data_IF_726256570444
#
_entry.id   IF_726256570444
#
_cell.length_a   1.000
_cell.length_b   1.000
_cell.length_c   1.000
_cell.angle_alpha   90.00
_cell.angle_beta   90.00
_cell.angle_gamma   90.00
#
_symmetry.space_group_name_H-M   'P 1'
#
loop_
_entity.id
_entity.type
_entity.pdbx_description
1 polymer ?
#
# COMPACT_ATOMS: atom_id res chain seq x y z
N UNK A 1 7.40 13.07 8.95
CA UNK A 1 5.89 13.97 8.62
C UNK A 1 5.67 14.27 9.44
N UNK A 2 4.85 13.58 10.56
CA UNK A 2 3.95 14.00 11.54
C UNK A 2 4.77 15.07 12.44
N UNK A 3 6.08 14.88 13.08
CA UNK A 3 7.16 15.78 13.60
C UNK A 3 7.18 17.27 13.20
N UNK A 4 7.11 17.28 11.61
CA UNK A 4 6.95 18.21 10.84
C UNK A 4 5.63 19.17 10.57
N UNK A 5 4.40 18.63 10.80
CA UNK A 5 3.51 19.45 11.01
C UNK A 5 3.41 20.24 12.33
N UNK A 6 3.89 19.37 12.96
CA UNK A 6 4.03 19.66 15.23
C UNK A 6 4.89 20.99 15.12
N UNK A 7 5.99 20.60 13.88
CA UNK A 7 6.85 22.34 13.90
C UNK A 7 6.11 23.24 13.76
N UNK A 8 6.03 22.76 12.42
CA UNK A 8 4.93 23.99 11.55
C UNK A 8 3.59 25.16 12.59
N UNK A 9 3.14 24.65 13.39
CA UNK A 9 1.62 24.37 14.04
C UNK A 9 2.49 25.64 15.22
N UNK A 10 3.61 24.74 15.63
CA UNK A 10 4.02 24.84 17.25
C UNK A 10 5.33 25.89 17.52
N UNK A 11 5.97 25.96 16.28
CA UNK A 11 6.75 26.68 15.86
C UNK A 11 8.23 26.05 16.93
N UNK A 12 8.04 24.35 17.22
CA UNK A 12 9.01 24.17 17.92
C UNK A 12 9.08 22.59 17.89
N UNK A 13 10.26 22.02 17.82
CA UNK A 13 10.60 20.85 17.03
C UNK A 13 9.73 19.79 18.73
N UNK A 14 9.15 18.85 18.04
CA UNK A 14 8.66 17.93 19.36
C UNK A 14 9.83 16.89 19.75
N UNK A 15 9.90 16.70 20.90
CA UNK A 15 10.60 15.41 21.26
C UNK A 15 10.60 14.33 20.93
N UNK A 16 11.52 13.44 20.93
CA UNK A 16 11.64 12.05 20.36
C UNK A 16 10.12 11.23 20.40
N UNK A 17 10.11 11.15 21.67
CA UNK A 17 9.26 10.32 21.96
C UNK A 17 7.82 11.11 21.98
N UNK A 18 7.36 12.06 22.04
CA UNK A 18 6.49 12.60 21.89
C UNK A 18 4.99 12.06 20.92
N UNK A 19 5.44 12.13 19.71
CA UNK A 19 4.39 11.24 19.03
C UNK A 19 3.73 9.73 19.72
N UNK A 20 4.41 9.34 20.38
CA UNK A 20 4.01 7.72 21.14
C UNK A 20 3.40 8.22 22.71
N UNK A 21 4.23 9.01 23.07
CA UNK A 21 2.91 9.63 24.54
C UNK A 21 1.50 10.04 23.81
N UNK A 22 1.68 10.99 22.71
CA UNK A 22 0.54 11.60 22.33
C UNK A 22 -0.28 10.82 21.88
N UNK A 23 -0.56 9.43 20.93
CA UNK A 23 -1.33 8.80 20.85
C UNK A 23 -1.22 7.75 21.86
N UNK A 24 -0.23 7.33 22.75
CA UNK A 24 -0.72 6.71 24.41
C UNK A 24 -2.00 7.50 24.94
N UNK A 25 -1.86 8.84 25.10
CA UNK A 25 -2.75 9.62 25.77
C UNK A 25 -3.88 9.39 25.25
N UNK A 26 -4.15 9.68 24.40
CA UNK A 26 -5.96 9.61 23.13
C UNK A 26 -5.91 8.50 22.77
N UNK A 27 -6.22 7.24 23.41
CA UNK A 27 -6.32 5.93 22.70
C UNK A 27 -7.98 5.67 22.57
N UNK A 28 -8.85 6.40 22.81
CA UNK A 28 -10.07 6.23 22.56
C UNK A 28 -10.38 7.11 21.22
N UNK A 29 -9.82 8.32 20.90
CA UNK A 29 -9.44 8.93 19.31
C UNK A 29 -8.62 8.75 18.53
N UNK A 30 -7.97 8.19 18.97
CA UNK A 30 -6.26 8.00 17.87
C UNK A 30 -5.90 6.51 18.02
N UNK A 31 -5.76 6.34 16.51
CA UNK A 31 -5.31 5.00 16.66
C UNK A 31 -3.52 4.85 15.84
N UNK A 32 -2.72 4.08 16.39
CA UNK A 32 -1.58 3.75 15.08
C UNK A 32 -1.42 2.37 14.67
N UNK A 33 -1.50 2.04 13.26
CA UNK A 33 -1.59 0.40 12.59
C UNK A 33 -0.09 0.93 11.74
N UNK A 34 0.66 -0.03 11.18
CA UNK A 34 0.92 -0.05 9.88
C UNK A 34 0.12 -0.78 8.82
N UNK A 35 0.14 0.28 8.07
CA UNK A 35 -1.03 -0.15 6.53
C UNK A 35 0.09 -0.81 5.72
N UNK A 36 0.03 -1.70 4.95
CA UNK A 36 0.83 -2.10 4.20
C UNK A 36 -0.10 -1.26 2.68
N UNK A 37 0.52 -0.78 1.88
CA UNK A 37 0.10 -0.12 0.85
C UNK A 37 -0.57 -1.22 -0.42
N UNK A 38 -0.20 -2.02 -0.60
CA UNK A 38 0.09 -3.14 -1.27
C UNK A 38 -1.19 -3.66 -1.17
N UNK A 39 -1.98 -3.76 0.29
CA UNK A 39 -3.18 -5.10 0.20
C UNK A 39 -4.26 -4.01 -0.13
N UNK A 40 -4.21 -2.28 -0.34
CA UNK A 40 -5.61 -2.20 -0.98
C UNK A 40 -5.67 -2.05 -2.28
N UNK A 41 -4.93 -1.93 -2.84
CA UNK A 41 -4.45 -1.84 -4.60
C UNK A 41 -5.13 -3.35 -5.25
N UNK A 42 -4.23 -4.17 -4.49
CA UNK A 42 -4.69 -5.52 -4.88
C UNK A 42 -6.03 -6.08 -4.81
N UNK A 43 -6.10 -5.41 -3.76
CA UNK A 43 -8.02 -5.81 -3.31
C UNK A 43 -8.82 -5.03 -4.70
N UNK A 44 -7.96 -4.22 -4.89
CA UNK A 44 -9.38 -2.75 -6.09
C UNK A 44 -8.73 -3.94 -7.33
N UNK A 45 -7.66 -4.22 -7.40
CA UNK A 45 -7.35 -4.90 -8.87
C UNK A 45 -7.80 -6.76 -8.98
N UNK A 46 -8.15 -7.26 -7.84
CA UNK A 46 -8.65 -8.48 -7.96
C UNK A 46 -9.63 -8.82 -8.54
N UNK A 47 -10.14 -8.75 -10.27
CA UNK A 47 -11.13 -9.02 -10.31
C UNK A 47 -11.42 -10.42 -10.92
N UNK A 48 -12.33 -11.32 -10.69
CA UNK A 48 -12.22 -12.69 -11.21
C UNK A 48 -12.56 -13.07 -12.75
N UNK A 49 -13.28 -11.52 -13.69
CA UNK A 49 -13.39 -12.01 -14.56
C UNK A 49 -12.22 -11.62 -15.42
N UNK A 50 -11.28 -9.97 -14.74
CA UNK A 50 -9.98 -10.08 -15.41
C UNK A 50 -8.82 -10.99 -15.44
N UNK A 51 -8.87 -11.77 -14.27
CA UNK A 51 -7.88 -13.10 -14.52
C UNK A 51 -9.00 -14.05 -15.51
N UNK A 52 -10.09 -14.62 -15.71
CA UNK A 52 -10.45 -15.62 -16.89
C UNK A 52 -10.60 -14.82 -18.17
N UNK A 53 -10.40 -13.44 -18.47
CA UNK A 53 -9.45 -12.79 -19.78
C UNK A 53 -8.51 -13.30 -19.99
N UNK A 54 -7.54 -12.72 -18.88
CA UNK A 54 -5.98 -12.59 -19.10
C UNK A 54 -5.59 -14.52 -19.58
N UNK A 55 -6.10 -15.41 -18.66
CA UNK A 55 -5.85 -16.59 -18.75
C UNK A 55 -6.51 -17.30 -20.00
N UNK A 56 -7.44 -16.86 -20.78
CA UNK A 56 -8.19 -17.55 -22.15
C UNK A 56 -7.53 -16.27 -22.65
N UNK A 57 -6.39 -15.47 -23.10
CA UNK A 57 -5.66 -14.85 -24.11
C UNK A 57 -4.58 -15.46 -23.86
N UNK A 58 -3.78 -15.86 -22.99
CA UNK A 58 -2.61 -16.26 -22.93
C UNK A 58 -2.77 -17.67 -23.10
N UNK A 59 -3.84 -18.84 -23.02
CA UNK A 59 -4.17 -19.77 -23.53
C UNK A 59 -3.95 -19.87 -25.13
N UNK A 60 -4.88 -19.32 -25.47
CA UNK A 60 -4.77 -18.92 -27.00
C UNK A 60 -3.13 -18.82 -27.70
N UNK A 61 -2.40 -17.66 -26.95
CA UNK A 61 -0.74 -17.60 -27.29
C UNK A 61 -0.21 -18.53 -27.31
N UNK A 62 0.31 -19.13 -26.68
CA UNK A 62 0.73 -20.69 -25.69
C UNK A 62 0.10 -21.26 -26.98
N UNK A 63 -0.62 -21.31 -27.57
CA UNK A 63 -1.18 -22.55 -28.58
C UNK A 63 -0.79 -22.02 -29.85
N UNK A 64 -0.66 -20.54 -30.57
CA UNK A 64 -0.39 -20.18 -31.56
C UNK A 64 1.35 -20.31 -31.42
N UNK A 65 1.97 -20.00 -30.76
CA UNK A 65 3.20 -20.04 -30.72
C UNK A 65 4.03 -21.53 -30.06
N UNK A 66 3.32 -22.51 -30.22
CA UNK A 66 3.66 -23.85 -29.53
C UNK A 66 4.44 -23.13 -28.08
N UNK A 67 4.35 -22.50 -26.95
CA UNK A 67 4.63 -22.35 -26.13
C UNK A 67 4.44 -23.13 -25.29
N UNK A 68 5.76 -24.35 -24.86
CA UNK A 68 5.45 -25.60 -23.51
C UNK A 68 4.94 -24.63 -22.43
N UNK A 69 4.49 -25.32 -21.47
CA UNK A 69 4.68 -24.32 -20.29
C UNK A 69 5.69 -24.51 -19.47
N UNK A 70 6.70 -25.27 -19.35
CA UNK A 70 8.14 -25.39 -19.03
C UNK A 70 8.89 -24.08 -19.42
N UNK A 71 8.96 -23.58 -20.33
CA UNK A 71 9.54 -22.52 -21.04
C UNK A 71 9.04 -20.92 -20.81
N UNK A 72 7.82 -20.98 -19.91
CA UNK A 72 7.25 -19.85 -19.00
C UNK A 72 8.13 -19.25 -18.10
N UNK A 73 8.89 -18.18 -18.10
CA UNK A 73 9.82 -17.98 -17.22
C UNK A 73 9.60 -16.29 -16.96
N UNK A 74 9.16 -16.33 -15.64
CA UNK A 74 8.44 -15.09 -14.94
C UNK A 74 9.95 -14.23 -14.85
N UNK A 75 9.81 -13.12 -15.02
CA UNK A 75 10.38 -11.77 -15.22
C UNK A 75 10.25 -10.77 -14.24
N UNK A 76 10.14 -11.03 -12.86
CA UNK A 76 9.41 -9.94 -11.81
C UNK A 76 10.77 -9.19 -11.20
N UNK A 77 10.48 -8.09 -12.12
CA UNK A 77 11.75 -6.63 -11.49
C UNK A 77 10.72 -6.17 -10.28
N UNK A 78 9.46 -6.39 -10.38
CA UNK A 78 8.69 -5.74 -9.19
C UNK A 78 8.40 -6.15 -7.76
N UNK A 79 8.87 -7.68 -7.80
CA UNK A 79 9.14 -8.11 -6.82
C UNK A 79 10.48 -7.57 -5.81
N UNK A 80 11.56 -7.56 -6.14
CA UNK A 80 12.55 -6.09 -5.23
C UNK A 80 12.00 -4.84 -5.42
N UNK A 81 11.17 -3.94 -5.96
CA UNK A 81 10.66 -3.07 -5.82
C UNK A 81 9.44 -2.91 -4.32
N UNK A 82 8.97 -4.75 -4.27
CA UNK A 82 8.16 -4.61 -3.07
C UNK A 82 8.88 -5.35 -1.82
N UNK A 83 9.85 -5.67 -1.86
CA UNK A 83 10.79 -5.82 -0.84
C UNK A 83 11.44 -4.82 -0.13
N UNK A 84 11.33 -3.83 -0.99
CA UNK A 84 12.15 -2.58 -0.38
C UNK A 84 11.10 -1.69 -0.22
N UNK A 85 9.92 -1.53 -0.43
CA UNK A 85 9.09 -0.51 0.08
C UNK A 85 8.47 -1.07 1.70
N UNK A 86 9.58 -0.13 2.96
CA UNK A 86 9.49 -0.28 4.15
C UNK A 86 7.86 -0.22 4.56
N UNK A 87 7.59 -1.06 5.81
CA UNK A 87 6.43 -0.46 6.53
C UNK A 87 6.08 0.49 6.94
N UNK A 88 5.31 1.55 6.66
CA UNK A 88 4.94 2.51 7.33
C UNK A 88 4.07 2.63 8.08
N UNK A 89 4.48 3.06 9.27
CA UNK A 89 3.24 3.76 10.94
C UNK A 89 2.76 4.71 10.29
N UNK A 90 1.38 4.39 10.50
CA UNK A 90 0.55 5.86 9.98
C UNK A 90 -0.20 5.87 11.48
N UNK A 91 -0.68 7.07 11.51
CA UNK A 91 -1.40 7.38 12.56
C UNK A 91 -3.04 8.32 12.58
N UNK A 92 -3.93 7.72 12.95
CA UNK A 92 -5.15 8.70 12.16
C UNK A 92 -5.98 8.38 13.41
N UNK A 93 -7.50 8.87 13.17
CA UNK A 93 -8.36 8.49 13.92
C UNK A 93 -9.05 7.56 13.69
N UNK A 94 -9.78 7.08 15.53
CA UNK A 94 -10.35 5.53 15.16
C UNK A 94 -11.68 5.05 14.85
N UNK A 95 -12.23 6.37 15.06
CA UNK A 95 -13.74 6.43 14.48
C UNK A 95 -14.08 6.70 12.67
N UNK A 96 -12.59 7.42 12.31
CA UNK A 96 -12.67 7.51 10.81
C UNK A 96 -12.28 5.93 10.14
N UNK A 97 -11.59 5.40 10.99
CA UNK A 97 -11.24 4.02 10.41
C UNK A 97 -11.88 2.67 10.78
N UNK A 98 -13.03 3.16 12.03
CA UNK A 98 -13.63 1.84 11.83
C UNK A 98 -14.96 2.48 10.63
N UNK A 99 -15.10 3.59 10.52
CA UNK A 99 -15.78 3.69 9.26
C UNK A 99 -15.51 3.50 7.63
N UNK A 100 -14.40 3.35 7.82
CA UNK A 100 -13.53 2.50 6.44
C UNK A 100 -13.56 3.59 5.44
N UNK A 101 -13.19 5.11 5.97
CA UNK A 101 -13.00 6.31 5.15
C UNK A 101 -11.52 6.05 4.90
N UNK A 102 -11.01 5.88 5.72
CA UNK A 102 -9.31 6.14 6.06
C UNK A 102 -8.67 4.86 4.97
N UNK A 103 -9.44 4.16 4.71
CA UNK A 103 -8.24 3.15 3.70
C UNK A 103 -7.74 3.16 2.45
N UNK A 104 -8.18 4.40 2.10
CA UNK A 104 -7.67 4.93 0.49
C UNK A 104 -6.35 6.00 0.81
N UNK A 105 -5.07 6.11 0.33
CA UNK A 105 -4.34 6.66 -0.13
C UNK A 105 -3.24 5.83 -1.04
N UNK A 106 -3.40 5.58 -1.88
CA UNK A 106 -2.50 4.87 -3.01
C UNK A 106 -1.43 6.15 -3.40
N UNK A 107 -0.30 5.51 -3.17
CA UNK A 107 0.49 5.86 -4.33
C UNK A 107 0.37 6.30 -5.14
N UNK A 108 0.15 7.38 -5.82
CA UNK A 108 0.05 7.21 -7.82
C UNK A 108 1.68 7.75 -7.77
N UNK A 109 2.52 6.25 -7.62
CA UNK A 109 3.87 6.85 -8.47
C UNK A 109 3.69 6.89 -10.07
N UNK A 110 3.56 8.47 -10.18
CA UNK A 110 3.29 9.15 -11.56
C UNK A 110 5.33 8.93 -11.46
N UNK A 111 5.55 7.80 -12.33
CA UNK A 111 6.35 7.79 -13.58
C UNK A 111 6.23 8.50 -14.99
N UNK A 112 6.73 9.68 -14.79
CA UNK A 112 6.91 10.44 -15.83
C UNK A 112 7.56 9.77 -16.84
N UNK A 113 7.35 8.35 -17.63
CA UNK A 113 8.40 8.51 -19.13
C UNK A 113 8.03 9.45 -19.67
#
# INVERSE_FOLDING_TARGET
MVNTFVHEITGKWPGKCWLSRFVKRWPRAIQSKYLLPIDSARKKADSLWSYSEYFGHLQQKMQQYEVEPENMYNVDEKGFMISTMKKQKRVFIKEAYERGSLLGNIHDGKCRC
#
